data_IF_302450200586
#
_entry.id   IF_302450200586
#
_cell.length_a   1.000
_cell.length_b   1.000
_cell.length_c   1.000
_cell.angle_alpha   90.00
_cell.angle_beta   90.00
_cell.angle_gamma   90.00
#
_symmetry.space_group_name_H-M   'P 1'
#
loop_
_entity.id
_entity.type
_entity.pdbx_description
1 polymer ?
#
# COMPACT_ATOMS: atom_id res chain seq x y z
N UNK A 1 -23.96 -32.24 33.43
CA UNK A 1 -25.26 -32.19 33.09
C UNK A 1 -24.92 -33.22 31.87
N UNK A 2 -26.13 -33.74 31.91
CA UNK A 2 -26.32 -35.14 31.19
C UNK A 2 -26.64 -34.73 29.53
N UNK A 3 -25.91 -34.53 28.46
CA UNK A 3 -26.36 -34.37 26.83
C UNK A 3 -26.56 -35.73 26.57
N UNK A 4 -27.81 -36.39 25.80
CA UNK A 4 -28.11 -37.40 25.43
C UNK A 4 -28.07 -37.05 23.90
N UNK A 5 -27.40 -38.41 23.59
CA UNK A 5 -27.13 -39.08 22.52
C UNK A 5 -28.23 -39.32 21.39
N UNK A 6 -28.99 -38.99 20.66
CA UNK A 6 -30.01 -39.37 19.92
C UNK A 6 -29.18 -40.18 18.47
N UNK A 7 -29.60 -41.57 18.85
CA UNK A 7 -29.29 -42.49 17.56
C UNK A 7 -30.13 -42.15 16.52
N UNK A 8 -29.24 -42.67 15.38
CA UNK A 8 -29.72 -42.43 14.15
C UNK A 8 -30.66 -43.80 13.75
N UNK A 9 -31.06 -44.74 14.36
CA UNK A 9 -32.09 -45.51 14.09
C UNK A 9 -33.61 -45.23 14.49
N UNK A 10 -33.83 -44.40 15.36
CA UNK A 10 -34.95 -43.47 15.75
C UNK A 10 -35.45 -42.65 14.52
N UNK A 11 -35.09 -42.13 13.31
CA UNK A 11 -35.96 -41.52 12.32
C UNK A 11 -36.64 -42.10 11.18
N UNK A 12 -36.58 -43.66 11.31
CA UNK A 12 -36.37 -44.49 10.03
C UNK A 12 -38.09 -45.42 10.72
N UNK A 13 -38.54 -45.05 11.69
CA UNK A 13 -40.35 -46.15 11.68
C UNK A 13 -41.34 -45.10 11.67
N UNK A 14 -41.29 -43.83 11.33
CA UNK A 14 -42.20 -43.09 11.41
C UNK A 14 -43.07 -42.76 9.42
N UNK A 15 -42.78 -43.93 8.43
CA UNK A 15 -43.31 -43.96 7.33
C UNK A 15 -43.85 -45.25 6.93
N UNK A 16 -45.48 -45.45 7.80
CA UNK A 16 -46.26 -46.66 7.24
C UNK A 16 -47.06 -46.68 7.81
N UNK A 17 -48.08 -46.62 7.26
CA UNK A 17 -49.87 -46.95 7.82
C UNK A 17 -50.77 -45.81 7.27
N UNK A 18 -51.53 -46.02 6.20
CA UNK A 18 -52.88 -45.49 6.15
C UNK A 18 -53.04 -45.82 4.52
N UNK A 19 -53.50 -47.49 4.03
CA UNK A 19 -54.79 -48.05 3.08
C UNK A 19 -55.85 -47.53 3.30
N UNK A 20 -56.82 -47.56 2.59
CA UNK A 20 -58.12 -48.19 2.23
C UNK A 20 -59.02 -46.90 2.40
N UNK A 21 -59.74 -46.82 1.23
CA UNK A 21 -61.27 -46.58 1.18
C UNK A 21 -61.68 -46.35 -0.36
N UNK A 22 -62.14 -47.40 -0.83
CA UNK A 22 -62.70 -47.55 -2.23
C UNK A 22 -64.09 -46.80 -1.97
N UNK A 23 -64.38 -46.34 -3.05
CA UNK A 23 -65.64 -45.42 -3.42
C UNK A 23 -66.07 -45.34 -4.81
N UNK A 24 -67.19 -46.02 -5.07
CA UNK A 24 -67.87 -46.47 -6.44
C UNK A 24 -67.82 -45.06 -7.68
N UNK A 25 -67.95 -45.37 -8.81
CA UNK A 25 -67.89 -45.03 -9.88
C UNK A 25 -69.57 -44.07 -9.93
N UNK A 26 -68.72 -42.95 -11.06
CA UNK A 26 -70.21 -42.27 -11.73
C UNK A 26 -69.82 -42.04 -13.19
N UNK A 27 -69.59 -42.28 -14.23
CA UNK A 27 -69.26 -42.05 -15.91
C UNK A 27 -69.97 -40.92 -16.43
N UNK A 28 -68.61 -39.48 -16.52
CA UNK A 28 -69.10 -38.94 -16.88
C UNK A 28 -67.96 -38.61 -18.31
N UNK A 29 -68.16 -38.62 -19.38
CA UNK A 29 -67.25 -38.17 -20.47
C UNK A 29 -66.48 -36.89 -19.96
N UNK A 30 -64.97 -37.19 -20.72
CA UNK A 30 -63.99 -35.80 -20.06
C UNK A 30 -64.39 -34.69 -20.90
N UNK A 31 -64.20 -33.73 -20.88
CA UNK A 31 -63.81 -32.30 -21.87
C UNK A 31 -62.78 -32.24 -22.78
N UNK A 32 -62.99 -31.99 -23.73
CA UNK A 32 -62.11 -32.17 -24.74
C UNK A 32 -60.48 -31.29 -23.99
N UNK A 33 -59.68 -31.89 -24.42
CA UNK A 33 -58.31 -31.56 -23.82
C UNK A 33 -57.91 -30.17 -24.49
N UNK A 34 -57.51 -29.48 -23.46
CA UNK A 34 -56.73 -28.00 -23.80
C UNK A 34 -55.17 -28.21 -24.55
N UNK A 35 -55.66 -27.29 -25.73
CA UNK A 35 -54.21 -27.44 -26.67
C UNK A 35 -53.08 -27.24 -25.53
N UNK A 36 -51.67 -28.09 -25.71
CA UNK A 36 -50.45 -27.78 -24.85
C UNK A 36 -49.86 -26.21 -24.96
N UNK A 37 -50.05 -25.97 -23.70
CA UNK A 37 -49.67 -25.05 -23.11
C UNK A 37 -48.01 -24.58 -23.21
N UNK A 38 -47.46 -24.41 -24.57
CA UNK A 38 -46.16 -23.85 -25.15
C UNK A 38 -45.14 -23.41 -23.92
N UNK A 39 -44.33 -24.45 -23.40
CA UNK A 39 -43.75 -24.34 -22.15
C UNK A 39 -42.87 -22.97 -22.43
N UNK A 40 -42.78 -21.98 -21.50
CA UNK A 40 -41.97 -20.48 -21.16
C UNK A 40 -41.28 -21.18 -21.11
N UNK A 41 -39.42 -20.53 -21.70
CA UNK A 41 -38.50 -20.68 -21.64
C UNK A 41 -38.25 -20.39 -20.44
N UNK A 42 -37.76 -21.08 -19.07
CA UNK A 42 -37.39 -20.60 -17.67
C UNK A 42 -35.89 -20.44 -17.81
N UNK A 43 -35.70 -18.66 -18.34
CA UNK A 43 -34.57 -18.50 -18.28
C UNK A 43 -33.65 -18.82 -16.43
N UNK A 44 -33.12 -19.60 -17.24
CA UNK A 44 -32.27 -19.95 -16.12
C UNK A 44 -31.31 -18.88 -15.13
N UNK A 45 -31.33 -18.71 -13.60
CA UNK A 45 -31.10 -17.67 -12.89
C UNK A 45 -29.15 -17.26 -13.72
N UNK A 46 -29.13 -16.38 -13.98
CA UNK A 46 -27.83 -15.97 -14.92
C UNK A 46 -26.54 -16.12 -12.96
N UNK A 47 -25.63 -16.85 -13.69
CA UNK A 47 -24.65 -17.41 -12.70
C UNK A 47 -24.11 -15.96 -11.87
N UNK A 48 -24.53 -15.87 -10.50
CA UNK A 48 -23.79 -14.56 -9.94
C UNK A 48 -22.37 -14.51 -10.41
N UNK A 49 -21.73 -13.73 -10.89
CA UNK A 49 -20.64 -13.74 -10.99
C UNK A 49 -19.70 -13.17 -9.96
N UNK A 50 -18.74 -14.32 -9.24
CA UNK A 50 -17.90 -14.26 -8.37
C UNK A 50 -17.40 -12.65 -8.43
N UNK A 51 -17.03 -11.98 -7.69
CA UNK A 51 -16.76 -10.66 -7.27
C UNK A 51 -15.22 -10.99 -7.71
N UNK A 52 -14.66 -9.57 -8.63
CA UNK A 52 -13.28 -10.15 -8.91
C UNK A 52 -12.65 -10.00 -7.70
N UNK A 53 -11.76 -10.85 -7.21
CA UNK A 53 -10.42 -10.37 -6.14
C UNK A 53 -8.92 -9.94 -6.72
N UNK A 54 -8.32 -9.33 -6.10
CA UNK A 54 -7.13 -8.69 -6.59
C UNK A 54 -6.44 -8.25 -5.00
N UNK A 55 -4.89 -8.97 -4.88
CA UNK A 55 -4.24 -9.01 -4.01
C UNK A 55 -3.44 -7.46 -4.14
N UNK A 56 -3.56 -6.81 -2.54
CA UNK A 56 -2.63 -6.08 -2.52
C UNK A 56 -1.35 -5.80 -1.57
N UNK A 57 -0.87 -5.97 -1.95
CA UNK A 57 0.74 -6.23 -1.00
C UNK A 57 1.49 -5.03 -1.11
N UNK A 58 1.96 -4.43 0.24
CA UNK A 58 2.55 -3.57 0.97
C UNK A 58 4.18 -4.11 1.19
N UNK A 59 4.90 -3.08 1.36
CA UNK A 59 6.67 -3.75 1.98
C UNK A 59 6.05 -4.02 3.49
N UNK A 60 5.57 -3.80 3.99
CA UNK A 60 4.96 -3.92 5.07
C UNK A 60 3.70 -3.86 6.08
N UNK A 61 3.27 -4.77 6.74
CA UNK A 61 1.93 -4.10 6.64
C UNK A 61 1.31 -3.23 8.12
N UNK A 62 2.65 -3.38 9.07
CA UNK A 62 2.71 -2.21 10.29
C UNK A 62 3.48 -1.07 10.01
N UNK A 63 3.85 -0.88 8.24
CA UNK A 63 4.56 0.71 8.28
C UNK A 63 3.04 1.41 8.34
N UNK A 64 3.16 2.88 8.97
CA UNK A 64 1.06 3.62 8.68
C UNK A 64 1.51 4.48 7.51
N UNK A 65 2.59 4.46 6.39
CA UNK A 65 2.37 5.18 5.25
C UNK A 65 1.20 4.11 4.27
N UNK A 66 1.18 3.12 4.73
CA UNK A 66 0.26 2.12 4.03
C UNK A 66 -1.10 2.18 4.73
N UNK A 67 -1.45 2.48 5.74
CA UNK A 67 -2.95 2.44 6.03
C UNK A 67 -3.63 3.51 5.59
N UNK A 68 -2.71 4.35 4.90
CA UNK A 68 -3.74 5.76 3.76
C UNK A 68 -4.31 4.96 2.58
N UNK A 69 -3.21 3.77 2.55
CA UNK A 69 -3.25 3.00 0.64
C UNK A 69 -4.30 2.22 1.01
N UNK A 70 -4.13 1.30 2.01
CA UNK A 70 -5.09 0.10 2.63
C UNK A 70 -6.29 0.87 2.87
N UNK A 71 -7.07 1.84 3.19
CA UNK A 71 -7.86 3.17 3.47
C UNK A 71 -8.69 2.61 1.78
N UNK A 72 -7.40 3.41 0.96
CA UNK A 72 -8.08 3.83 -0.95
C UNK A 72 -8.15 2.43 -1.31
N UNK A 73 -7.38 1.59 -1.48
CA UNK A 73 -8.20 0.75 -2.07
C UNK A 73 -9.20 -0.17 -1.42
N UNK A 74 -9.84 -0.25 0.25
CA UNK A 74 -10.91 -0.87 0.51
C UNK A 74 -12.19 0.39 -0.17
N UNK A 75 -11.90 1.76 -0.38
CA UNK A 75 -12.66 2.60 -1.00
C UNK A 75 -13.11 2.11 -2.65
N UNK A 76 -12.34 2.29 -2.85
CA UNK A 76 -12.12 1.63 -4.68
C UNK A 76 -12.50 0.54 -5.02
N UNK A 77 -12.33 -0.60 -4.03
CA UNK A 77 -13.16 -1.99 -3.97
C UNK A 77 -14.81 -2.04 -4.11
N UNK A 78 -14.91 -1.04 -2.51
CA UNK A 78 -16.14 -1.03 -2.67
C UNK A 78 -17.02 -0.30 -4.03
N UNK A 79 -16.37 0.75 -4.14
CA UNK A 79 -16.97 1.22 -5.26
C UNK A 79 -17.35 0.78 -6.79
N UNK A 80 -16.26 -0.18 -6.93
CA UNK A 80 -16.02 -1.26 -8.30
C UNK A 80 -17.28 -2.76 -7.88
N UNK A 81 -17.61 -2.67 -6.29
CA UNK A 81 -18.43 -3.91 -6.04
C UNK A 81 -17.04 -5.33 -6.46
N UNK A 82 -15.99 -4.94 -6.50
CA UNK A 82 -14.63 -6.28 -6.27
C UNK A 82 -14.09 -6.52 -4.87
N UNK A 83 -13.55 -7.32 -4.55
CA UNK A 83 -12.78 -7.48 -3.38
C UNK A 83 -11.37 -7.40 -3.69
N UNK A 84 -10.65 -6.65 -2.58
CA UNK A 84 -9.36 -6.07 -2.13
C UNK A 84 -8.89 -6.84 -1.04
N UNK A 85 -7.64 -7.68 -1.19
CA UNK A 85 -6.76 -8.34 0.14
C UNK A 85 -5.80 -7.71 -0.22
N UNK A 86 -5.58 -7.52 1.16
CA UNK A 86 -4.72 -6.77 1.71
C UNK A 86 -3.34 -7.51 2.80
N UNK A 87 -2.74 -8.00 1.98
CA UNK A 87 -1.93 -9.46 1.82
C UNK A 87 -0.55 -8.58 1.98
N UNK A 88 1.00 -8.75 3.05
CA UNK A 88 2.04 -8.57 3.11
C UNK A 88 2.89 -9.02 4.37
N UNK A 89 4.39 -8.91 4.33
CA UNK A 89 5.19 -9.62 5.43
C UNK A 89 4.60 -8.67 7.26
N UNK A 90 5.07 -8.64 7.81
CA UNK A 90 4.61 -7.85 9.43
C UNK A 90 5.66 -7.19 9.06
N UNK A 91 7.00 -6.95 8.77
CA UNK A 91 8.08 -6.35 8.27
C UNK A 91 8.50 -6.28 7.31
N UNK A 92 9.44 -5.70 6.96
CA UNK A 92 9.91 -5.63 5.22
C UNK A 92 11.24 -6.85 5.34
N UNK A 93 10.41 -7.84 4.31
CA UNK A 93 10.85 -9.21 3.95
C UNK A 93 10.71 -9.40 2.86
N UNK A 94 11.60 -9.43 1.83
CA UNK A 94 11.24 -9.85 0.14
C UNK A 94 10.92 -11.34 0.21
N UNK A 95 11.73 -12.07 0.30
CA UNK A 95 11.56 -13.73 0.55
C UNK A 95 9.67 -13.94 1.04
N UNK A 96 9.36 -13.39 2.44
CA UNK A 96 8.17 -13.71 2.94
C UNK A 96 6.99 -12.97 1.90
N UNK A 97 7.37 -11.54 1.40
CA UNK A 97 6.36 -11.05 0.52
C UNK A 97 6.18 -12.13 -0.62
N UNK A 98 7.61 -13.14 -1.37
CA UNK A 98 7.30 -13.70 -2.28
C UNK A 98 6.77 -14.66 -2.39
N UNK A 99 6.72 -15.24 -0.99
CA UNK A 99 5.34 -16.77 -0.01
C UNK A 99 4.74 -16.38 -0.55
N UNK A 100 3.72 -14.90 -0.04
CA UNK A 100 2.51 -14.56 0.33
C UNK A 100 1.71 -14.31 -1.23
N UNK A 101 2.32 -14.03 -2.20
CA UNK A 101 2.29 -13.33 -3.78
C UNK A 101 2.50 -14.77 -4.38
N UNK A 102 2.85 -15.80 -4.38
CA UNK A 102 2.94 -16.90 -4.58
C UNK A 102 1.73 -17.82 -4.47
N UNK A 103 0.96 -17.97 -3.10
CA UNK A 103 0.33 -18.04 -2.43
C UNK A 103 -1.07 -17.97 -3.06
N UNK A 104 -1.29 -16.00 -3.72
CA UNK A 104 -2.18 -16.01 -4.36
C UNK A 104 -2.19 -15.93 -5.97
N UNK A 105 -0.92 -16.50 -6.42
CA UNK A 105 -0.67 -16.96 -7.57
C UNK A 105 -1.69 -18.22 -8.02
N UNK A 106 -1.78 -19.14 -6.75
CA UNK A 106 -2.21 -20.69 -6.47
C UNK A 106 -3.45 -20.60 -6.23
N UNK A 107 -3.99 -19.40 -5.50
CA UNK A 107 -5.80 -19.46 -5.56
C UNK A 107 -5.92 -18.61 -6.57
N UNK A 108 -5.55 -18.51 -8.03
CA UNK A 108 -5.81 -17.52 -8.95
C UNK A 108 -6.49 -16.71 -8.95
N UNK A 109 -6.11 -15.63 -8.43
CA UNK A 109 -6.32 -14.10 -8.28
C UNK A 109 -6.59 -13.17 -9.07
N UNK A 110 -7.69 -12.39 -9.65
CA UNK A 110 -7.97 -11.88 -10.84
C UNK A 110 -6.19 -10.47 -11.23
N UNK A 111 -6.02 -9.99 -9.79
CA UNK A 111 -4.95 -9.29 -10.49
C UNK A 111 -4.00 -9.09 -8.53
N UNK A 112 -3.09 -8.12 -9.43
CA UNK A 112 -2.07 -7.97 -7.96
C UNK A 112 -1.61 -6.38 -7.83
N UNK A 113 -1.28 -5.67 -7.15
CA UNK A 113 -0.69 -4.62 -7.08
C UNK A 113 0.45 -4.60 -5.81
N UNK A 114 1.09 -4.63 -6.27
CA UNK A 114 3.09 -5.02 -5.35
C UNK A 114 3.79 -3.49 -4.95
N UNK A 115 3.60 -3.18 -4.06
CA UNK A 115 5.18 -2.20 -3.62
C UNK A 115 6.22 -3.25 -2.79
N UNK A 116 7.10 -3.51 -3.85
CA UNK A 116 8.47 -4.29 -3.89
C UNK A 116 8.98 -3.97 -2.89
N UNK A 117 9.81 -5.10 -1.73
CA UNK A 117 11.01 -4.97 -0.91
C UNK A 117 12.01 -4.69 -1.52
N UNK A 118 12.58 -5.72 -2.39
CA UNK A 118 13.38 -5.66 -3.10
C UNK A 118 13.23 -6.02 -4.80
N UNK A 119 13.61 -5.27 -5.71
CA UNK A 119 12.95 -5.33 -7.16
C UNK A 119 13.65 -6.91 -7.61
N UNK A 120 14.70 -6.91 -7.01
CA UNK A 120 15.25 -8.33 -8.28
C UNK A 120 14.66 -10.06 -7.62
N UNK A 121 14.34 -9.89 -5.93
CA UNK A 121 13.84 -10.52 -5.62
C UNK A 121 12.70 -11.07 -6.19
N UNK A 122 11.92 -10.08 -6.36
CA UNK A 122 10.27 -10.13 -6.54
C UNK A 122 10.22 -10.33 -7.66
N UNK A 123 11.00 -9.82 -8.70
CA UNK A 123 10.62 -9.81 -10.37
C UNK A 123 10.39 -11.61 -10.46
N UNK A 124 10.90 -12.74 -10.39
CA UNK A 124 10.57 -13.79 -10.73
C UNK A 124 9.27 -14.63 -10.18
N UNK A 125 8.40 -13.89 -9.09
CA UNK A 125 7.32 -14.28 -8.83
C UNK A 125 6.11 -13.15 -9.15
N UNK A 126 6.21 -11.98 -9.39
CA UNK A 126 5.83 -11.06 -10.63
C UNK A 126 5.93 -11.61 -12.67
N UNK A 127 6.86 -11.83 -12.50
CA UNK A 127 7.20 -12.87 -13.50
C UNK A 127 6.17 -14.10 -13.61
N UNK A 128 6.23 -14.58 -12.75
CA UNK A 128 5.52 -15.97 -12.61
C UNK A 128 3.66 -15.40 -12.38
N UNK A 129 3.08 -14.00 -11.78
CA UNK A 129 1.90 -14.03 -11.85
C UNK A 129 1.53 -13.31 -13.58
N UNK A 130 2.54 -12.98 -14.24
CA UNK A 130 2.32 -12.53 -15.66
C UNK A 130 2.24 -13.57 -15.81
N UNK A 131 3.18 -14.75 -16.45
CA UNK A 131 2.64 -15.75 -17.23
C UNK A 131 1.33 -16.70 -17.02
N UNK A 132 0.64 -16.63 -15.53
CA UNK A 132 -0.15 -17.31 -15.24
C UNK A 132 -1.63 -16.58 -15.61
N UNK A 133 -0.90 -15.63 -16.71
CA UNK A 133 -2.24 -14.83 -16.76
C UNK A 133 -3.21 -13.65 -16.03
N UNK A 134 -2.74 -13.59 -14.83
CA UNK A 134 -2.54 -12.64 -13.79
C UNK A 134 -1.81 -11.32 -13.74
N UNK A 135 -2.65 -9.89 -14.17
CA UNK A 135 -2.05 -8.54 -14.48
C UNK A 135 -1.14 -8.26 -12.98
N UNK A 136 -0.37 -7.57 -13.85
CA UNK A 136 0.55 -7.10 -11.86
C UNK A 136 1.13 -5.66 -12.20
N UNK A 137 0.78 -4.95 -11.82
CA UNK A 137 1.29 -3.61 -11.10
C UNK A 137 1.70 -3.06 -10.02
N UNK A 138 2.89 -2.41 -10.79
CA UNK A 138 4.07 -1.82 -8.63
C UNK A 138 2.88 -0.47 -9.02
N UNK A 139 3.16 -0.17 -7.14
CA UNK A 139 2.91 1.27 -6.61
C UNK A 139 4.17 1.01 -5.53
N UNK A 140 4.45 2.53 -5.33
CA UNK A 140 5.34 3.31 -4.21
C UNK A 140 6.61 2.13 -4.36
N UNK A 141 6.85 1.51 -4.76
CA UNK A 141 8.39 1.00 -5.00
C UNK A 141 8.37 -0.63 -5.92
N UNK A 142 9.45 0.04 -7.24
CA UNK A 142 9.51 -1.20 -8.50
C UNK A 142 9.99 -1.91 -8.45
N UNK A 143 9.66 -2.89 -9.61
CA UNK A 143 10.27 -3.78 -10.10
C UNK A 143 10.49 -3.57 -11.35
N UNK A 144 11.79 -2.92 -11.69
CA UNK A 144 11.37 -2.18 -13.52
C UNK A 144 11.65 -3.14 -14.28
N UNK A 145 12.43 -4.71 -14.01
CA UNK A 145 13.21 -5.73 -14.88
C UNK A 145 11.95 -6.78 -15.25
N UNK A 146 10.78 -6.28 -14.32
CA UNK A 146 10.08 -7.70 -14.40
C UNK A 146 8.64 -7.20 -15.66
N UNK A 147 8.00 -8.09 -15.83
CA UNK A 147 6.87 -8.33 -16.87
C UNK A 147 5.93 -7.43 -15.93
N UNK A 148 6.05 -6.70 -15.08
CA UNK A 148 4.91 -5.81 -14.39
C UNK A 148 4.37 -4.92 -15.67
N UNK A 149 2.64 -4.05 -15.73
CA UNK A 149 2.70 -3.95 -16.72
C UNK A 149 2.74 -2.42 -16.68
N UNK A 150 2.65 -1.80 -15.36
CA UNK A 150 2.69 0.00 -14.94
C UNK A 150 3.32 0.15 -13.80
N UNK A 151 3.80 1.35 -13.61
CA UNK A 151 4.57 0.91 -12.25
C UNK A 151 3.96 2.72 -11.82
N UNK A 152 2.63 3.13 -10.61
CA UNK A 152 1.99 4.23 -10.43
C UNK A 152 3.07 4.51 -8.83
N UNK A 153 3.74 5.77 -9.30
CA UNK A 153 4.34 6.58 -7.79
C UNK A 153 4.99 8.12 -8.50
N UNK A 154 5.36 8.49 -7.41
CA UNK A 154 5.79 10.01 -8.10
C UNK A 154 7.31 9.64 -8.51
N UNK A 155 7.75 10.31 -9.46
CA UNK A 155 9.29 10.51 -9.47
C UNK A 155 9.82 10.97 -8.36
N UNK A 156 10.45 9.91 -8.15
CA UNK A 156 11.37 9.43 -7.02
C UNK A 156 12.71 10.28 -6.90
N UNK A 157 13.30 10.65 -8.21
CA UNK A 157 14.30 11.39 -8.15
C UNK A 157 14.48 12.54 -8.69
N UNK A 158 13.16 13.27 -9.22
CA UNK A 158 13.08 14.33 -9.21
C UNK A 158 12.61 14.96 -8.05
N UNK A 159 11.48 14.25 -6.51
CA UNK A 159 11.44 14.89 -5.76
C UNK A 159 12.69 15.14 -4.66
N UNK A 160 13.73 13.43 -5.16
CA UNK A 160 14.72 14.19 -4.31
C UNK A 160 15.88 14.99 -4.53
N UNK A 161 15.80 15.27 -5.67
CA UNK A 161 16.39 16.38 -6.39
C UNK A 161 16.06 17.95 -5.72
N UNK A 162 14.44 17.96 -5.59
CA UNK A 162 14.07 18.84 -5.30
C UNK A 162 14.35 19.31 -3.69
N UNK A 163 14.17 17.82 -2.54
CA UNK A 163 14.60 18.10 -1.77
C UNK A 163 16.16 18.25 -0.83
N UNK A 164 16.53 18.12 -2.16
CA UNK A 164 18.68 18.02 -2.22
C UNK A 164 18.69 19.71 -1.90
N UNK A 165 18.13 20.75 -3.35
CA UNK A 165 17.70 21.92 -3.23
C UNK A 165 17.49 22.83 -2.56
N UNK A 166 16.64 22.34 -1.33
CA UNK A 166 15.84 22.86 -0.34
C UNK A 166 16.79 22.89 0.72
N UNK A 167 17.47 21.16 0.97
CA UNK A 167 19.16 21.29 1.89
C UNK A 167 20.08 22.30 1.30
N UNK A 168 20.15 22.28 0.13
CA UNK A 168 21.28 23.38 -0.38
C UNK A 168 20.74 24.77 0.07
N UNK A 169 19.59 25.02 -0.33
CA UNK A 169 19.22 26.64 0.03
C UNK A 169 19.02 26.89 1.65
N UNK A 170 18.38 25.79 2.53
CA UNK A 170 18.70 25.80 4.08
C UNK A 170 20.62 25.72 4.82
N UNK A 171 21.01 25.45 3.79
CA UNK A 171 22.73 25.08 4.49
C UNK A 171 23.61 26.35 3.37
N UNK A 172 23.26 27.06 2.50
CA UNK A 172 23.93 27.96 2.18
C UNK A 172 25.10 28.82 2.63
N UNK A 173 24.25 29.48 4.24
CA UNK A 173 25.05 30.47 4.91
C UNK A 173 25.88 29.46 6.03
N UNK A 174 25.41 28.40 6.02
CA UNK A 174 26.06 27.21 7.22
C UNK A 174 27.48 27.38 7.20
N UNK A 175 28.27 27.87 8.26
CA UNK A 175 30.03 27.30 8.02
C UNK A 175 30.12 26.14 7.72
N UNK A 176 29.34 24.83 8.28
CA UNK A 176 29.64 23.87 8.73
C UNK A 176 28.24 22.90 7.55
N UNK A 177 28.52 22.71 6.44
CA UNK A 177 27.65 22.08 5.98
C UNK A 177 27.68 20.76 5.12
N UNK A 178 27.91 19.57 6.44
CA UNK A 178 27.83 18.20 6.94
C UNK A 178 26.46 18.06 6.85
N UNK A 179 26.11 16.30 6.39
CA UNK A 179 24.80 16.25 6.08
C UNK A 179 24.96 14.59 6.02
N UNK A 180 23.73 13.70 6.52
CA UNK A 180 23.45 12.39 6.52
C UNK A 180 22.12 12.10 6.26
N UNK A 181 22.07 10.56 5.46
CA UNK A 181 21.00 10.17 5.40
C UNK A 181 20.33 8.71 6.25
N UNK A 182 19.11 9.33 6.20
CA UNK A 182 18.65 7.89 7.02
C UNK A 182 17.80 7.77 5.64
N UNK A 183 17.98 6.24 5.49
CA UNK A 183 16.93 5.19 4.33
C UNK A 183 16.53 3.87 5.20
N UNK A 184 15.61 3.53 4.77
CA UNK A 184 15.14 2.20 5.39
C UNK A 184 15.45 0.80 4.71
N UNK A 185 15.23 0.81 3.50
CA UNK A 185 15.14 -1.59 3.37
C UNK A 185 16.81 -0.86 2.19
N UNK A 186 17.92 -1.40 2.26
CA UNK A 186 19.29 -1.28 1.57
C UNK A 186 18.51 -1.70 -0.02
N UNK A 187 18.85 -1.19 -0.72
CA UNK A 187 18.35 -1.72 -2.56
C UNK A 187 16.54 -1.77 -2.82
N UNK A 188 16.35 -1.73 -2.32
CA UNK A 188 14.74 -1.07 -2.30
C UNK A 188 15.27 0.37 -3.19
N UNK A 189 14.12 -0.40 -4.39
CA UNK A 189 14.19 0.84 -5.47
C UNK A 189 14.02 2.24 -5.53
N UNK A 190 13.25 2.44 -4.41
CA UNK A 190 12.28 4.14 -4.75
C UNK A 190 13.61 4.55 -3.70
N UNK A 191 14.23 4.07 -2.64
CA UNK A 191 14.99 5.06 -1.85
C UNK A 191 16.39 4.65 -2.25
N UNK A 192 17.03 3.79 -3.15
CA UNK A 192 18.64 4.34 -3.69
C UNK A 192 17.59 5.27 -4.56
N UNK A 193 16.88 5.21 -5.55
CA UNK A 193 16.52 6.53 -6.53
C UNK A 193 16.62 7.79 -5.68
N UNK A 194 16.13 7.86 -4.39
CA UNK A 194 16.31 9.29 -3.60
C UNK A 194 17.44 9.47 -3.14
N UNK A 195 18.36 8.33 -2.72
CA UNK A 195 19.65 8.77 -2.41
C UNK A 195 20.27 9.03 -3.48
N UNK A 196 20.57 8.75 -4.32
CA UNK A 196 21.40 8.98 -5.57
C UNK A 196 21.12 10.75 -6.34
N UNK A 197 19.93 10.35 -6.45
CA UNK A 197 19.36 11.74 -7.06
C UNK A 197 19.81 13.00 -5.99
N UNK A 198 19.73 12.82 -4.77
CA UNK A 198 19.63 13.93 -3.90
C UNK A 198 21.47 13.97 -3.78
N UNK A 199 22.32 12.89 -3.66
CA UNK A 199 23.53 13.39 -3.88
C UNK A 199 23.88 14.09 -5.32
N UNK A 200 23.20 13.84 -6.25
CA UNK A 200 24.25 13.84 -7.12
C UNK A 200 23.42 16.00 -7.28
N UNK A 201 22.34 16.70 -6.63
CA UNK A 201 22.54 17.58 -6.33
C UNK A 201 23.31 18.37 -5.47
N UNK A 202 23.49 17.46 -4.26
CA UNK A 202 24.13 18.07 -2.33
C UNK A 202 25.83 18.24 -2.61
N UNK A 203 26.03 17.01 -3.09
CA UNK A 203 27.17 17.03 -3.02
C UNK A 203 28.06 17.87 -4.05
N UNK A 204 27.79 18.56 -5.53
CA UNK A 204 28.52 18.74 -6.05
C UNK A 204 28.02 20.85 -5.63
N UNK A 205 27.23 20.82 -5.01
CA UNK A 205 26.60 21.68 -4.23
C UNK A 205 27.35 22.59 -3.08
N UNK A 206 28.55 21.35 -2.86
CA UNK A 206 29.40 21.87 -1.65
C UNK A 206 28.94 21.10 -0.41
N UNK A 207 27.84 20.49 -0.08
CA UNK A 207 27.06 19.62 0.86
C UNK A 207 28.69 18.46 1.28
N UNK A 208 28.72 18.09 2.54
CA UNK A 208 29.62 16.77 2.26
C UNK A 208 29.01 16.11 3.43
N UNK A 209 28.72 15.07 2.68
CA UNK A 209 28.19 13.39 3.15
C UNK A 209 28.85 12.95 4.06
N UNK A 210 28.24 12.54 5.04
CA UNK A 210 29.24 11.73 6.17
C UNK A 210 28.81 10.17 6.40
N UNK A 211 27.67 9.92 5.82
CA UNK A 211 26.70 8.55 6.22
C UNK A 211 25.27 8.66 5.71
N UNK A 212 25.01 7.00 5.49
CA UNK A 212 23.79 6.51 4.97
C UNK A 212 23.59 5.50 5.60
N UNK A 213 22.83 5.92 6.82
CA UNK A 213 22.10 4.92 7.92
C UNK A 213 21.24 3.86 7.21
N UNK A 214 20.94 2.85 7.41
CA UNK A 214 19.34 2.08 7.14
C UNK A 214 18.71 1.83 8.30
N UNK A 215 17.66 1.64 8.39
CA UNK A 215 16.75 1.33 9.74
C UNK A 215 15.76 0.11 9.90
N UNK A 216 15.62 -0.35 8.27
CA UNK A 216 15.18 -1.58 7.48
C UNK A 216 13.47 -1.23 7.63
N UNK A 217 12.71 -0.08 7.44
CA UNK A 217 11.31 0.47 7.66
C UNK A 217 11.18 0.06 8.91
N UNK A 218 11.66 0.30 9.82
CA UNK A 218 12.08 -0.30 11.31
C UNK A 218 11.78 1.17 12.20
N UNK A 219 10.77 1.72 12.92
CA UNK A 219 10.27 2.88 13.72
C UNK A 219 11.59 2.98 14.92
N UNK A 220 11.67 1.87 15.77
CA UNK A 220 12.14 2.11 16.60
C UNK A 220 13.81 1.89 16.07
N UNK A 221 14.10 1.30 15.15
CA UNK A 221 15.78 1.04 14.47
C UNK A 221 16.18 2.95 13.96
N UNK A 222 14.76 3.38 13.49
CA UNK A 222 15.21 4.80 12.56
C UNK A 222 15.55 5.42 13.89
N UNK A 223 14.93 5.35 15.31
CA UNK A 223 14.96 6.25 16.24
C UNK A 223 16.52 5.87 16.57
N UNK A 224 17.10 4.62 16.85
CA UNK A 224 18.19 4.12 17.49
C UNK A 224 19.13 5.01 16.55
N UNK A 225 19.18 4.29 15.29
CA UNK A 225 20.66 5.37 14.29
C UNK A 225 20.34 6.81 14.24
N UNK A 226 19.28 7.30 14.27
CA UNK A 226 19.59 8.86 14.70
C UNK A 226 19.80 9.31 15.43
N UNK A 227 19.85 8.84 16.72
CA UNK A 227 20.18 9.01 17.77
C UNK A 227 21.76 8.98 18.33
N UNK A 228 22.29 7.66 17.40
CA UNK A 228 23.37 7.25 17.31
C UNK A 228 24.38 8.28 16.27
N UNK A 229 23.45 8.39 15.48
CA UNK A 229 24.31 9.68 14.17
C UNK A 229 24.68 10.78 14.89
N UNK A 230 24.22 11.42 15.69
CA UNK A 230 23.65 12.67 16.02
C UNK A 230 25.02 12.46 17.39
N UNK A 231 25.16 11.13 18.11
CA UNK A 231 26.39 10.67 18.91
C UNK A 231 27.84 10.89 18.54
N UNK A 232 27.79 10.40 17.27
CA UNK A 232 28.85 10.51 16.60
C UNK A 232 29.50 11.89 15.79
N UNK A 233 28.32 12.81 15.78
CA UNK A 233 28.33 13.89 14.62
C UNK A 233 27.46 14.68 15.53
N UNK A 234 27.76 15.30 16.83
CA UNK A 234 27.06 16.57 17.57
C UNK A 234 27.00 17.58 16.68
N UNK A 235 27.90 17.87 15.47
CA UNK A 235 27.56 19.49 15.13
C UNK A 235 27.31 19.03 13.74
N UNK A 236 26.21 17.87 13.29
CA UNK A 236 25.97 17.68 12.43
C UNK A 236 24.88 18.36 11.73
N UNK A 237 24.98 19.58 10.23
CA UNK A 237 24.62 20.61 10.00
C UNK A 237 23.01 20.52 9.52
N UNK A 238 22.85 18.47 8.37
CA UNK A 238 22.22 18.54 7.84
C UNK A 238 21.24 17.16 7.95
N UNK A 239 20.30 16.89 7.91
CA UNK A 239 19.21 15.41 7.75
C UNK A 239 18.62 15.25 7.00
N UNK A 240 18.69 14.52 5.71
CA UNK A 240 18.09 13.97 4.67
C UNK A 240 17.05 12.75 5.26
N UNK A 241 16.14 12.88 5.20
CA UNK A 241 15.47 11.05 5.43
C UNK A 241 14.78 10.98 4.51
N UNK A 242 15.48 9.62 3.24
CA UNK A 242 14.86 9.09 2.55
C UNK A 242 13.65 8.28 2.68
N UNK A 243 12.60 8.41 3.59
CA UNK A 243 11.73 7.66 4.45
C UNK A 243 11.91 8.76 6.01
N UNK A 244 10.75 8.69 6.40
CA UNK A 244 10.71 9.35 7.59
C UNK A 244 10.51 8.51 9.07
N UNK A 245 10.60 7.17 8.88
CA UNK A 245 10.20 6.06 9.97
C UNK A 245 10.19 6.66 11.80
N UNK A 246 11.59 7.40 12.14
CA UNK A 246 11.83 7.90 13.07
C UNK A 246 10.56 9.04 13.68
N UNK A 247 10.29 9.30 12.45
CA UNK A 247 9.74 10.86 13.08
C UNK A 247 7.79 10.30 13.20
N UNK A 248 7.94 8.98 12.83
CA UNK A 248 6.39 8.19 13.08
C UNK A 248 6.22 8.03 14.45
N UNK A 249 7.01 7.69 15.49
CA UNK A 249 7.38 7.38 16.53
C UNK A 249 7.21 8.18 17.61
N UNK A 250 7.53 8.29 18.73
CA UNK A 250 7.53 9.54 19.73
C UNK A 250 8.73 10.44 19.74
N UNK A 251 9.15 11.64 19.31
CA UNK A 251 9.92 12.19 19.11
C UNK A 251 10.53 12.74 20.94
N UNK A 252 9.77 12.17 22.03
CA UNK A 252 10.40 12.40 23.14
C UNK A 252 11.57 10.86 23.10
N UNK A 253 11.29 9.93 22.28
CA UNK A 253 12.74 8.90 22.38
C UNK A 253 13.92 9.41 21.30
N UNK A 254 13.85 10.74 20.95
CA UNK A 254 14.65 11.21 20.23
C UNK A 254 15.48 12.02 20.79
N UNK A 255 16.24 12.65 21.98
CA UNK A 255 16.48 14.04 22.53
C UNK A 255 17.52 14.56 21.86
N UNK A 256 18.60 13.88 21.25
CA UNK A 256 19.53 14.30 20.70
C UNK A 256 19.45 15.25 19.44
N UNK A 257 18.25 14.32 18.35
CA UNK A 257 17.70 14.87 17.34
C UNK A 257 16.74 16.13 18.18
N UNK A 258 16.13 16.27 18.75
CA UNK A 258 15.50 18.04 19.35
C UNK A 258 16.33 18.39 19.61
N UNK A 259 17.62 18.06 19.88
CA UNK A 259 18.50 19.67 20.70
C UNK A 259 19.44 19.91 19.23
N UNK A 260 19.38 18.92 18.63
CA UNK A 260 20.30 19.16 17.17
C UNK A 260 19.24 20.08 16.44
N UNK A 261 18.60 19.94 16.25
CA UNK A 261 17.45 20.48 15.42
C UNK A 261 17.72 22.08 16.03
N UNK A 262 16.70 22.04 17.30
CA UNK A 262 16.90 23.20 18.32
C UNK A 262 17.85 24.13 17.83
N UNK A 263 19.42 23.29 17.85
CA UNK A 263 20.72 24.17 17.29
C UNK A 263 21.06 24.77 16.26
N UNK A 264 20.20 24.43 15.28
CA UNK A 264 20.13 24.81 14.31
C UNK A 264 20.58 23.46 12.98
N UNK A 265 20.47 22.69 12.97
CA UNK A 265 20.31 21.40 11.70
C UNK A 265 19.39 21.37 11.39
N UNK A 266 19.58 21.31 9.90
CA UNK A 266 18.60 21.41 9.04
C UNK A 266 17.92 20.27 8.89
N UNK A 267 16.56 19.97 8.40
CA UNK A 267 16.35 18.41 8.19
C UNK A 267 15.37 18.34 7.08
N UNK A 268 15.46 18.10 5.92
CA UNK A 268 14.33 17.55 4.48
C UNK A 268 14.00 16.25 5.13
N UNK A 269 13.19 15.60 4.87
CA UNK A 269 12.43 14.81 5.28
C UNK A 269 11.36 14.00 3.89
N UNK A 270 11.45 13.01 4.17
CA UNK A 270 9.84 12.13 3.15
C UNK A 270 9.07 11.60 4.46
N UNK A 271 7.54 11.81 3.08
CA UNK A 271 6.66 11.78 3.95
C UNK A 271 5.23 12.94 4.89
N UNK A 272 4.62 12.89 5.00
CA UNK A 272 3.41 14.04 5.35
C UNK A 272 2.54 13.55 6.32
N UNK A 273 2.94 12.43 7.21
CA UNK A 273 2.25 11.82 8.44
C UNK A 273 1.61 12.26 9.57
N UNK A 274 0.60 12.75 9.96
CA UNK A 274 0.43 13.69 11.30
C UNK A 274 1.27 13.96 12.26
N UNK A 275 2.09 13.52 12.80
CA UNK A 275 3.31 13.45 13.67
C UNK A 275 4.58 14.81 12.45
N UNK A 276 4.94 14.42 11.09
CA UNK A 276 5.71 14.76 10.72
C UNK A 276 5.25 16.44 10.11
N UNK A 277 3.99 16.78 10.15
CA UNK A 277 3.43 17.82 9.70
C UNK A 277 3.35 18.38 11.54
N UNK A 278 3.37 17.97 12.22
CA UNK A 278 3.49 18.53 13.87
C UNK A 278 4.68 19.25 13.88
N UNK A 279 5.67 18.52 13.70
CA UNK A 279 7.73 18.62 14.25
C UNK A 279 7.77 19.54 13.18
N UNK A 280 7.07 19.99 11.92
CA UNK A 280 7.02 21.18 10.75
C UNK A 280 7.04 22.16 11.52
N UNK A 281 5.61 22.11 11.81
CA UNK A 281 5.29 23.36 12.62
C UNK A 281 5.83 24.10 13.93
N UNK A 282 6.56 22.63 14.55
CA UNK A 282 7.29 23.12 15.65
C UNK A 282 8.86 23.70 15.60
N UNK A 283 9.11 23.74 13.95
CA UNK A 283 10.21 23.62 13.45
C UNK A 283 11.77 22.92 13.66
N UNK A 284 11.26 21.35 13.64
CA UNK A 284 12.35 20.45 13.97
C UNK A 284 12.49 20.05 12.92
N UNK A 285 11.61 20.23 11.94
CA UNK A 285 11.68 20.02 10.60
C UNK A 285 11.58 20.88 9.43
N UNK A 286 11.94 20.70 8.12
CA UNK A 286 11.90 22.45 7.53
C UNK A 286 11.61 22.39 6.12
N UNK A 287 11.50 20.59 5.89
CA UNK A 287 10.79 20.34 4.46
C UNK A 287 10.22 19.15 4.79
N UNK A 288 9.27 18.66 4.01
CA UNK A 288 8.72 17.36 4.28
C UNK A 288 8.28 17.37 2.65
N UNK A 289 8.67 16.31 1.97
CA UNK A 289 8.44 15.52 0.28
C UNK A 289 7.32 14.38 0.34
N UNK A 290 5.71 15.25 0.39
CA UNK A 290 5.01 14.22 0.53
C UNK A 290 4.58 13.49 -0.57
N UNK A 291 3.77 12.10 -0.79
CA UNK A 291 3.63 11.44 -1.06
C UNK A 291 1.87 10.71 -1.20
N UNK A 292 1.40 10.43 -2.53
CA UNK A 292 0.17 10.56 -2.41
C UNK A 292 -0.51 8.85 -1.76
N UNK A 293 -0.53 8.64 -0.77
CA UNK A 293 -0.90 7.61 0.32
C UNK A 293 -2.12 7.02 -0.53
N UNK A 294 -3.14 7.75 -0.56
CA UNK A 294 -4.15 7.39 -1.07
C UNK A 294 -4.58 6.58 -2.14
N UNK A 295 -4.07 7.18 -3.07
CA UNK A 295 -3.88 7.14 -4.85
C UNK A 295 -3.15 5.87 -4.84
N UNK A 296 -2.01 5.22 -4.28
CA UNK A 296 -1.32 3.95 -4.45
C UNK A 296 -2.85 2.93 -3.85
N UNK A 297 -3.51 3.30 -3.25
CA UNK A 297 -4.84 2.30 -3.29
C UNK A 297 -5.65 2.85 -4.20
N UNK A 298 -6.31 4.11 -3.83
CA UNK A 298 -7.48 4.40 -4.23
C UNK A 298 -7.51 4.11 -6.21
N UNK A 299 -6.58 4.74 -6.67
CA UNK A 299 -6.03 4.84 -7.85
C UNK A 299 -5.33 4.18 -8.93
N UNK A 300 -4.64 3.68 -7.85
CA UNK A 300 -4.05 2.48 -8.60
C UNK A 300 -4.85 0.81 -8.36
N UNK A 301 -6.04 0.70 -7.48
CA UNK A 301 -6.55 -0.50 -8.13
C UNK A 301 -7.82 0.02 -8.95
N UNK A 302 -7.80 1.10 -9.17
CA UNK A 302 -8.84 1.59 -10.30
C UNK A 302 -7.81 1.25 -11.73
N UNK A 303 -6.98 1.58 -11.70
CA UNK A 303 -5.64 1.23 -12.60
C UNK A 303 -6.13 -0.03 -13.24
N UNK A 304 -5.46 -1.50 -12.11
CA UNK A 304 -5.64 -2.43 -12.37
C UNK A 304 -6.88 -3.11 -12.71
N UNK A 305 -8.01 -2.96 -11.97
CA UNK A 305 -9.59 -2.73 -12.33
C UNK A 305 -9.75 -2.48 -14.05
N UNK A 306 -9.52 -0.95 -14.81
CA UNK A 306 -9.32 -0.89 -16.14
C UNK A 306 -8.33 -1.68 -16.99
N UNK A 307 -7.44 -2.19 -16.54
CA UNK A 307 -6.63 -3.16 -16.96
C UNK A 307 -7.17 -4.86 -17.56
N UNK A 308 -7.86 -5.23 -16.79
CA UNK A 308 -8.42 -6.15 -15.79
C UNK A 308 -9.82 -6.30 -17.20
N UNK A 309 -10.72 -5.53 -16.49
CA UNK A 309 -11.82 -5.39 -17.02
C UNK A 309 -12.25 -4.54 -18.23
N UNK A 310 -11.73 -3.52 -18.40
CA UNK A 310 -12.50 -2.27 -19.31
C UNK A 310 -10.61 -2.73 -20.76
N UNK A 311 -9.57 -3.65 -19.99
CA UNK A 311 -8.48 -3.88 -21.32
C UNK A 311 -7.76 -2.46 -21.99
N UNK A 312 -7.78 -1.45 -20.99
CA UNK A 312 -7.48 -0.79 -21.00
C UNK A 312 -5.29 -0.70 -21.17
N UNK A 313 -5.16 0.07 -21.66
CA UNK A 313 -2.92 0.11 -21.70
C UNK A 313 -2.84 1.40 -21.05
N UNK A 314 -2.23 1.14 -20.53
CA UNK A 314 -1.43 1.84 -19.40
C UNK A 314 0.46 2.38 -19.77
N UNK A 315 0.76 3.29 -19.63
CA UNK A 315 2.42 3.63 -19.89
C UNK A 315 2.85 2.97 -19.02
N UNK A 316 4.25 2.72 -19.03
CA UNK A 316 4.55 1.82 -18.23
C UNK A 316 5.28 2.84 -16.77
N UNK A 317 5.30 4.07 -16.59
CA UNK A 317 4.95 4.68 -15.63
C UNK A 317 4.17 5.74 -15.24
N UNK A 318 3.48 5.85 -14.34
CA UNK A 318 2.27 6.66 -14.44
C UNK A 318 2.31 7.57 -13.00
N UNK A 319 3.05 8.87 -13.23
CA UNK A 319 4.07 9.99 -12.26
C UNK A 319 2.44 10.49 -11.62
N UNK A 320 2.64 10.79 -9.83
CA UNK A 320 1.83 10.30 -9.19
C UNK A 320 1.62 12.09 -8.93
N UNK A 321 2.96 12.68 -9.08
CA UNK A 321 3.90 13.84 -8.52
C UNK A 321 4.06 13.89 -6.84
N UNK A 322 4.42 14.73 -6.59
CA UNK A 322 4.47 14.66 -5.12
C UNK A 322 3.68 16.45 -4.43
N UNK A 323 3.73 16.44 -3.07
CA UNK A 323 3.68 17.00 -2.14
C UNK A 323 4.61 17.86 -1.61
N UNK A 324 4.82 19.22 -1.20
CA UNK A 324 5.73 20.00 -0.98
C UNK A 324 5.33 20.73 0.22
N UNK A 325 5.85 20.57 1.62
CA UNK A 325 5.76 21.52 2.34
C UNK A 325 6.54 21.87 3.33
N UNK A 326 6.27 23.01 3.42
CA UNK A 326 7.93 23.70 3.80
C UNK A 326 7.57 24.66 4.90
N UNK A 327 6.00 25.39 5.12
CA UNK A 327 5.01 26.24 5.72
C UNK A 327 4.62 25.64 6.99
N UNK A 328 4.37 26.36 8.10
CA UNK A 328 3.19 25.69 9.40
C UNK A 328 2.17 26.23 8.48
N UNK A 329 1.49 26.89 7.57
CA UNK A 329 0.00 26.91 6.97
C UNK A 329 0.10 25.47 6.17
N UNK A 330 0.83 25.37 5.01
CA UNK A 330 1.24 24.11 4.28
C UNK A 330 0.59 22.88 4.96
N UNK A 331 1.27 22.82 6.21
CA UNK A 331 0.97 21.47 7.14
C UNK A 331 -0.62 22.14 7.46
N UNK A 332 -1.06 22.95 8.04
CA UNK A 332 -2.38 23.11 8.52
C UNK A 332 -3.43 22.01 7.46
N UNK A 333 -2.83 22.44 5.61
CA UNK A 333 -3.76 21.78 4.52
C UNK A 333 -4.17 20.29 4.94
N UNK A 334 -2.98 19.52 5.24
CA UNK A 334 -2.73 18.67 5.11
C UNK A 334 -3.15 17.97 6.66
N UNK A 335 -3.13 18.36 7.32
CA UNK A 335 -3.43 17.92 9.23
C UNK A 335 -5.16 17.88 8.78
N UNK A 336 -5.41 18.49 8.27
CA UNK A 336 -7.07 19.20 8.00
C UNK A 336 -7.69 17.69 7.09
N UNK A 337 -6.79 17.13 6.30
CA UNK A 337 -7.06 15.57 5.71
C UNK A 337 -7.31 15.12 6.92
N UNK A 338 -6.29 14.95 7.47
CA UNK A 338 -5.50 13.52 8.35
C UNK A 338 -7.60 13.59 9.75
N UNK A 339 -7.11 14.68 10.13
CA UNK A 339 -8.96 14.98 10.72
C UNK A 339 -10.07 14.51 9.97
N UNK A 340 -10.61 14.92 8.81
CA UNK A 340 -11.69 14.71 8.31
C UNK A 340 -11.48 13.11 7.94
N UNK A 341 -10.49 12.51 7.03
CA UNK A 341 -10.23 11.43 6.21
C UNK A 341 -10.91 11.78 5.23
N UNK A 342 -10.67 12.83 4.51
CA UNK A 342 -11.00 13.71 3.19
C UNK A 342 -9.57 13.23 2.38
N UNK A 343 -9.14 12.42 1.76
CA UNK A 343 -7.85 12.05 0.98
C UNK A 343 -8.39 12.63 -0.42
N UNK A 344 -9.87 12.48 -0.94
CA UNK A 344 -10.13 12.86 -2.82
C UNK A 344 -9.47 13.70 -3.37
N UNK A 345 -9.03 14.83 -2.53
CA UNK A 345 -8.63 15.94 -3.22
C UNK A 345 -7.56 15.82 -4.18
#
# INVERSE_FOLDING_TARGET
>A
MNTKKVSRRTFLRAAGIGAGAVALASCAAPPPAAPPQAAQPTTAPAAEKKPLTFVWSPKAVNNPVFDVARRGAQDKAKELGITVEWVGPESADAQKQAELLDAAIARKVDGMGISCNDPDALKPVIDRAMDAGIPVITWDSDSPNSKRITFYSLDNEAAARKGAEIMVELLKDKPNKTYAILTGVPGAQNLEARIRAFREVADPAGLQWVATDPCNDDIQKGIEVVENRLTANPDLAGYFMAGAWPLFGDINAMPKFQAAAKAGMKVVAWDILENELKLLKEGLVHALIGQKFYGWGYDAVGILYDIVVNKKEYPPFVDTGFDLVRTPEEADVFLKKWETGNWKD
#
